data_IF_950851334478
#
_entry.id   IF_950851334478
#
_cell.length_a   1.000
_cell.length_b   1.000
_cell.length_c   1.000
_cell.angle_alpha   90.00
_cell.angle_beta   90.00
_cell.angle_gamma   90.00
#
_symmetry.space_group_name_H-M   'P 1'
#
loop_
_entity.id
_entity.type
_entity.pdbx_description
1 polymer ?
#
# COMPACT_ATOMS: atom_id res chain seq x y z
N UNK A 1 7.95 1.98 -18.92
CA UNK A 1 6.74 1.48 -18.20
C UNK A 1 5.81 2.05 -17.91
N UNK A 2 4.38 1.38 -18.71
CA UNK A 2 3.58 2.00 -18.42
C UNK A 2 3.21 2.53 -17.01
N UNK A 3 2.73 3.56 -16.39
CA UNK A 3 2.37 4.08 -15.12
C UNK A 3 0.76 3.94 -15.29
N UNK A 4 0.79 3.52 -13.68
CA UNK A 4 -0.73 3.49 -13.49
C UNK A 4 -1.84 4.88 -13.51
N UNK A 5 -1.37 5.75 -13.67
CA UNK A 5 -1.54 7.06 -14.60
C UNK A 5 -2.46 6.64 -15.79
N UNK A 6 -1.58 6.10 -16.92
CA UNK A 6 -1.91 5.69 -18.02
C UNK A 6 -3.28 4.93 -18.08
N UNK A 7 -3.20 3.97 -17.26
CA UNK A 7 -4.61 3.09 -17.02
C UNK A 7 -6.15 3.88 -16.24
N UNK A 8 -5.83 5.36 -15.63
CA UNK A 8 -7.07 5.82 -14.99
C UNK A 8 -7.79 5.57 -15.81
N UNK A 9 -7.68 5.51 -17.25
CA UNK A 9 -8.89 6.03 -18.14
C UNK A 9 -9.76 4.79 -18.35
N UNK A 10 -8.94 3.64 -18.24
CA UNK A 10 -10.07 2.55 -17.80
C UNK A 10 -10.61 1.52 -16.79
N UNK A 11 -9.62 2.10 -15.78
CA UNK A 11 -9.88 1.86 -14.38
C UNK A 11 -10.88 2.55 -14.08
N UNK A 12 -12.01 2.34 -13.31
CA UNK A 12 -13.09 3.43 -12.81
C UNK A 12 -12.34 4.06 -11.25
N UNK A 13 -11.09 4.44 -11.33
CA UNK A 13 -10.33 4.65 -10.24
C UNK A 13 -9.74 6.52 -10.17
N UNK A 14 -9.48 6.51 -8.92
CA UNK A 14 -8.78 8.20 -8.90
C UNK A 14 -7.42 7.71 -8.35
N UNK A 15 -6.62 8.19 -9.49
CA UNK A 15 -5.04 7.99 -9.24
C UNK A 15 -4.61 9.63 -9.01
N UNK A 16 -3.54 9.49 -8.18
CA UNK A 16 -2.78 10.85 -7.16
C UNK A 16 -1.66 10.89 -7.79
N UNK A 17 -0.86 11.68 -8.42
CA UNK A 17 0.48 11.85 -8.03
C UNK A 17 0.91 12.64 -6.87
N UNK A 18 2.29 11.80 -6.46
CA UNK A 18 2.49 12.10 -5.30
C UNK A 18 3.60 13.81 -5.16
N UNK A 19 4.15 13.79 -6.35
CA UNK A 19 5.50 15.28 -6.28
C UNK A 19 3.98 16.22 -6.49
N UNK A 20 2.85 16.32 -7.45
CA UNK A 20 2.41 17.24 -7.92
C UNK A 20 1.09 17.37 -6.88
N UNK A 21 0.69 16.52 -6.34
CA UNK A 21 -0.88 16.23 -5.73
C UNK A 21 -1.66 16.50 -6.76
N UNK A 22 -1.92 16.37 -7.44
CA UNK A 22 -2.74 15.96 -8.77
C UNK A 22 -3.32 15.06 -8.73
N UNK A 23 -4.61 15.24 -8.41
CA UNK A 23 -5.53 13.43 -8.67
C UNK A 23 -6.15 13.47 -10.49
N UNK A 24 -6.10 12.42 -10.53
CA UNK A 24 -6.75 12.42 -12.16
C UNK A 24 -7.88 11.35 -11.65
N UNK A 25 -9.05 11.12 -12.25
CA UNK A 25 -10.20 10.11 -12.91
C UNK A 25 -10.34 9.87 -14.04
N UNK A 26 -11.16 8.97 -14.87
CA UNK A 26 -11.61 9.18 -16.45
C UNK A 26 -11.62 10.45 -16.71
N UNK A 27 -12.28 11.49 -15.94
CA UNK A 27 -13.26 12.90 -16.26
C UNK A 27 -13.15 14.12 -15.42
N UNK A 28 -12.62 13.63 -14.40
CA UNK A 28 -11.88 14.84 -13.81
C UNK A 28 -10.66 14.80 -12.87
N UNK A 29 -9.77 16.59 -12.98
CA UNK A 29 -8.42 16.80 -12.05
C UNK A 29 -8.69 17.40 -11.01
N UNK A 30 -8.38 17.08 -10.05
CA UNK A 30 -8.03 18.33 -8.96
C UNK A 30 -6.63 18.04 -8.43
N UNK A 31 -6.81 19.13 -7.04
CA UNK A 31 -5.98 19.30 -6.00
C UNK A 31 -6.02 18.14 -4.99
N UNK A 32 -5.12 17.36 -4.13
CA UNK A 32 -5.49 16.68 -2.88
C UNK A 32 -4.96 17.42 -1.79
N UNK A 33 -6.18 17.77 -0.78
CA UNK A 33 -6.05 18.52 -0.07
C UNK A 33 -6.42 18.14 1.06
N UNK A 34 -5.76 18.67 2.49
CA UNK A 34 -6.31 18.14 3.54
C UNK A 34 -7.53 17.30 4.36
N UNK A 35 -8.53 18.40 3.73
CA UNK A 35 -9.85 18.12 3.38
C UNK A 35 -10.43 16.56 2.86
N UNK A 36 -9.50 15.71 2.02
CA UNK A 36 -9.39 14.99 1.39
C UNK A 36 -8.82 13.82 1.83
N UNK A 37 -8.86 13.72 3.11
CA UNK A 37 -8.68 12.35 3.46
C UNK A 37 -9.09 10.76 2.89
N UNK A 38 -8.00 10.24 2.25
CA UNK A 38 -8.96 9.12 1.46
C UNK A 38 -9.38 8.00 2.84
N UNK A 39 -11.10 8.52 2.58
CA UNK A 39 -11.91 7.28 3.63
C UNK A 39 -12.38 6.13 2.43
N UNK A 40 -11.78 5.13 3.49
CA UNK A 40 -12.56 3.80 2.45
C UNK A 40 -13.73 3.75 2.01
N UNK A 41 -14.39 3.16 1.30
CA UNK A 41 -15.67 2.99 1.03
C UNK A 41 -16.28 2.29 1.75
N UNK A 42 -16.19 2.44 3.13
CA UNK A 42 -17.53 1.48 4.12
C UNK A 42 -18.76 1.16 3.89
N UNK A 43 -19.10 0.56 2.93
CA UNK A 43 -21.04 0.03 2.47
C UNK A 43 -21.18 -1.24 4.06
N UNK A 44 -22.02 -1.20 4.19
CA UNK A 44 -22.89 -2.00 5.47
C UNK A 44 -22.13 -3.11 6.11
N UNK A 45 -21.09 -2.68 6.84
CA UNK A 45 -20.40 -3.74 7.51
C UNK A 45 -19.60 -4.89 7.26
N UNK A 46 -18.92 -4.07 5.69
CA UNK A 46 -17.79 -5.39 5.23
C UNK A 46 -16.76 -5.68 6.66
N UNK A 47 -16.60 -6.73 6.36
CA UNK A 47 -15.53 -7.63 7.34
C UNK A 47 -13.95 -7.15 7.24
N UNK A 48 -14.05 -5.96 5.95
CA UNK A 48 -12.39 -6.13 5.48
C UNK A 48 -12.27 -4.82 6.46
N UNK A 49 -10.61 -4.41 6.72
CA UNK A 49 -10.35 -3.49 7.34
C UNK A 49 -8.87 -2.99 6.40
N UNK A 50 -9.38 -1.88 5.18
CA UNK A 50 -9.12 -1.13 4.14
C UNK A 50 -8.25 0.43 5.08
N UNK A 51 -8.06 0.23 6.32
CA UNK A 51 -7.55 1.43 6.85
C UNK A 51 -6.24 1.80 6.86
N UNK A 52 -4.98 0.57 6.47
CA UNK A 52 -3.91 0.55 6.81
C UNK A 52 -3.28 1.45 5.61
N UNK A 53 -3.30 1.00 3.96
CA UNK A 53 -3.18 1.77 3.13
C UNK A 53 -4.02 3.36 3.34
N UNK A 54 -4.82 3.15 4.00
CA UNK A 54 -5.69 4.73 3.85
C UNK A 54 -4.80 5.84 4.56
N UNK A 55 -4.60 5.26 5.97
CA UNK A 55 -3.57 6.08 6.68
C UNK A 55 -2.45 6.56 6.56
N UNK A 56 -1.99 5.37 5.50
CA UNK A 56 -0.23 5.82 4.72
C UNK A 56 -0.64 6.56 3.92
N UNK A 57 -1.47 6.55 2.99
CA UNK A 57 -1.47 7.52 1.96
C UNK A 57 -1.98 9.15 2.49
N UNK A 58 -2.40 8.71 3.33
CA UNK A 58 -3.07 10.06 3.98
C UNK A 58 -2.41 11.02 4.74
N UNK A 59 -1.49 10.59 5.32
CA UNK A 59 -0.27 11.22 5.86
C UNK A 59 0.72 12.03 5.21
N UNK A 60 0.92 12.67 5.27
CA UNK A 60 1.72 14.30 5.29
C UNK A 60 3.26 13.77 5.29
N UNK A 61 3.69 12.98 6.03
CA UNK A 61 5.25 12.24 5.93
C UNK A 61 5.53 11.86 4.59
N UNK A 62 6.98 11.98 3.99
CA UNK A 62 7.23 11.18 2.49
C UNK A 62 7.92 9.76 3.20
N UNK A 63 8.28 9.07 3.88
CA UNK A 63 8.75 8.30 4.57
C UNK A 63 7.71 8.13 5.61
N UNK A 64 7.14 6.76 6.09
CA UNK A 64 5.94 6.33 7.22
C UNK A 64 6.64 5.33 7.54
N UNK A 65 6.46 4.71 8.43
CA UNK A 65 6.15 3.78 9.78
C UNK A 65 4.92 3.72 10.31
N UNK A 66 4.42 2.55 9.65
CA UNK A 66 3.18 2.41 9.80
C UNK A 66 2.68 1.44 11.18
N UNK A 67 2.33 1.11 11.88
CA UNK A 67 2.12 0.35 12.96
C UNK A 67 0.56 0.25 13.49
N UNK A 68 0.18 -1.24 13.90
CA UNK A 68 -1.22 -1.37 14.18
C UNK A 68 -1.11 -0.76 15.89
N UNK A 69 -2.06 -0.47 16.74
CA UNK A 69 -2.16 -0.03 17.54
C UNK A 69 -2.41 -0.32 18.92
N UNK A 70 -1.38 -2.30 18.68
CA UNK A 70 -1.53 -2.77 19.68
C UNK A 70 0.03 -3.14 19.39
N UNK A 71 0.99 -2.58 18.44
CA UNK A 71 2.48 -3.15 18.25
C UNK A 71 2.93 -1.77 19.58
N UNK A 72 4.51 -2.54 20.10
CA UNK A 72 5.33 -2.10 20.87
C UNK A 72 6.49 -1.91 20.51
N UNK A 73 7.45 -0.13 20.57
CA UNK A 73 7.76 -0.06 19.67
C UNK A 73 9.24 -0.11 21.01
N UNK A 74 10.14 -1.38 20.89
CA UNK A 74 11.26 -1.84 21.83
C UNK A 74 12.54 -0.92 21.94
N UNK A 75 13.34 -0.80 20.53
CA UNK A 75 14.05 0.37 20.13
C UNK A 75 13.87 1.31 19.59
N UNK A 76 14.81 2.13 19.35
CA UNK A 76 15.13 3.20 18.48
C UNK A 76 14.38 2.88 16.79
N UNK A 77 13.74 3.42 16.48
CA UNK A 77 13.16 2.78 14.86
C UNK A 77 14.01 3.60 13.74
N UNK A 78 15.18 4.29 14.52
CA UNK A 78 15.55 5.25 13.65
C UNK A 78 16.84 4.46 12.56
N UNK A 79 17.62 3.64 13.28
CA UNK A 79 17.91 2.68 12.40
C UNK A 79 17.55 1.85 10.98
N UNK A 80 16.11 1.45 11.35
CA UNK A 80 15.19 1.24 10.13
C UNK A 80 15.16 2.11 8.60
N UNK A 81 15.57 3.52 9.02
CA UNK A 81 15.19 4.26 7.71
C UNK A 81 16.95 5.02 7.32
N UNK A 82 17.95 4.43 8.23
CA UNK A 82 18.54 5.08 7.96
C UNK A 82 20.31 3.72 7.52
N UNK A 83 19.88 2.87 7.69
CA UNK A 83 20.62 1.37 7.96
C UNK A 83 20.07 0.56 6.91
N UNK A 84 19.20 0.01 7.26
CA UNK A 84 18.34 -0.86 6.72
C UNK A 84 18.60 -1.25 5.09
N UNK A 85 19.05 -2.44 4.42
CA UNK A 85 19.30 -2.50 3.09
C UNK A 85 18.42 -2.32 2.29
N UNK A 86 17.17 -3.50 2.72
CA UNK A 86 16.14 -3.57 2.16
C UNK A 86 15.44 -1.96 1.52
N UNK A 87 15.25 -1.27 2.95
CA UNK A 87 14.48 -0.37 2.49
C UNK A 87 14.72 0.84 2.11
N UNK A 88 16.71 0.77 2.08
CA UNK A 88 17.25 2.02 1.50
C UNK A 88 17.16 1.61 -0.27
N UNK A 89 17.40 0.39 -0.77
CA UNK A 89 16.90 -0.11 -1.32
C UNK A 89 15.92 -0.02 -3.07
N UNK A 90 14.46 -0.43 -1.92
CA UNK A 90 13.69 -0.51 -2.31
C UNK A 90 12.55 0.32 -1.96
N UNK A 91 12.74 1.05 -1.09
CA UNK A 91 11.98 2.46 -1.06
C UNK A 91 10.46 1.81 0.40
N UNK A 92 10.91 0.45 0.79
CA UNK A 92 9.96 -0.39 1.15
C UNK A 92 10.64 -1.58 2.00
N UNK A 93 10.04 -1.93 3.66
CA UNK A 93 10.65 -2.98 4.52
C UNK A 93 9.15 -3.44 4.94
N UNK A 94 9.11 -4.35 5.16
CA UNK A 94 8.02 -5.51 5.80
C UNK A 94 8.16 -6.56 6.05
N UNK A 95 7.66 -7.26 6.90
CA UNK A 95 8.82 -8.32 7.78
C UNK A 95 7.87 -9.74 7.62
N UNK A 96 8.32 -10.68 7.70
CA UNK A 96 7.67 -12.04 7.14
C UNK A 96 6.41 -12.65 8.66
N UNK A 97 5.73 -12.89 8.40
CA UNK A 97 4.52 -13.37 9.37
C UNK A 97 5.44 -14.55 10.09
N UNK A 98 4.92 -14.16 11.54
CA UNK A 98 5.86 -15.09 12.26
C UNK A 98 4.84 -16.58 12.69
N UNK A 99 3.68 -16.67 11.77
CA UNK A 99 3.47 -17.90 11.53
C UNK A 99 3.75 -18.86 10.37
N UNK A 100 5.07 -18.10 9.58
CA UNK A 100 5.79 -18.49 8.38
C UNK A 100 4.33 -19.41 7.69
N UNK A 101 3.71 -18.91 7.68
CA UNK A 101 2.60 -19.29 6.32
C UNK A 101 3.18 -19.08 4.80
N UNK A 102 2.94 -19.58 3.99
CA UNK A 102 3.76 -20.01 2.75
C UNK A 102 2.58 -19.05 1.76
N UNK A 103 3.15 -18.45 1.19
CA UNK A 103 2.30 -17.49 0.14
C UNK A 103 1.49 -18.40 -0.70
N UNK A 104 -0.01 -18.17 -0.61
CA UNK A 104 -0.82 -19.17 -1.47
C UNK A 104 -0.86 -19.41 -2.54
N UNK A 105 -0.66 -20.15 -3.59
CA UNK A 105 -0.10 -20.25 -4.45
C UNK A 105 -0.63 -19.75 -5.96
N UNK A 106 -2.08 -19.03 -5.90
CA UNK A 106 -2.76 -18.84 -6.71
C UNK A 106 -2.30 -17.01 -6.31
N UNK A 107 -1.23 -16.47 -5.79
CA UNK A 107 -0.84 -14.95 -6.02
C UNK A 107 0.02 -14.88 -7.22
N UNK A 108 0.69 -16.01 -6.98
CA UNK A 108 2.26 -16.55 -8.09
C UNK A 108 1.84 -16.67 -8.79
N UNK A 109 0.74 -17.84 -9.44
CA UNK A 109 -0.10 -17.57 -10.73
C UNK A 109 -0.60 -16.05 -11.38
N UNK A 110 -1.62 -15.61 -10.51
CA UNK A 110 -2.15 -14.04 -10.85
C UNK A 110 -0.89 -13.16 -11.48
N UNK A 111 0.44 -13.08 -10.57
CA UNK A 111 1.51 -12.32 -11.60
C UNK A 111 2.54 -13.18 -12.46
N UNK A 112 1.96 -14.09 -13.07
CA UNK A 112 2.79 -15.02 -13.89
C UNK A 112 4.11 -15.18 -13.18
N UNK A 113 4.55 -15.48 -12.28
CA UNK A 113 5.52 -15.32 -11.58
C UNK A 113 5.77 -17.15 -11.18
N UNK A 114 7.23 -17.26 -11.16
CA UNK A 114 7.41 -18.71 -10.22
C UNK A 114 7.03 -18.97 -8.90
N UNK A 115 6.56 -19.69 -7.99
CA UNK A 115 6.51 -19.48 -6.78
C UNK A 115 8.35 -19.68 -6.32
N UNK A 116 8.62 -18.72 -5.43
CA UNK A 116 9.64 -18.84 -4.68
C UNK A 116 9.26 -19.69 -3.56
N UNK A 117 9.92 -20.73 -3.21
CA UNK A 117 9.77 -21.94 -1.75
C UNK A 117 10.42 -21.04 -0.92
N UNK A 118 11.07 -19.94 -0.59
CA UNK A 118 11.79 -18.84 0.26
C UNK A 118 11.16 -17.79 0.60
N UNK A 119 9.62 -17.29 0.00
CA UNK A 119 8.96 -16.29 0.00
C UNK A 119 8.16 -16.46 1.64
N UNK A 120 8.17 -15.94 2.63
CA UNK A 120 6.84 -15.98 3.55
C UNK A 120 5.83 -14.81 3.44
N UNK A 121 5.07 -14.86 3.58
CA UNK A 121 3.47 -14.06 3.94
C UNK A 121 3.94 -13.04 4.64
N UNK A 122 3.77 -11.29 4.48
CA UNK A 122 4.23 -10.25 5.32
C UNK A 122 3.07 -9.94 6.24
N UNK A 123 3.71 -9.84 7.66
CA UNK A 123 2.96 -9.28 8.35
C UNK A 123 2.78 -7.88 8.54
N UNK A 124 1.54 -7.46 8.28
CA UNK A 124 0.72 -6.32 8.37
C UNK A 124 0.74 -4.76 9.22
N UNK A 125 1.16 -5.66 10.63
CA UNK A 125 1.22 -4.90 11.78
C UNK A 125 2.39 -4.04 12.06
N UNK A 126 3.69 -3.95 10.74
CA UNK A 126 4.72 -3.05 10.87
C UNK A 126 4.86 -2.97 9.34
N UNK A 127 4.95 -1.62 8.90
CA UNK A 127 5.21 -1.43 7.51
C UNK A 127 6.07 0.45 7.33
N UNK A 128 7.10 -0.44 6.54
CA UNK A 128 8.19 1.04 6.84
C UNK A 128 7.72 1.56 4.99
N UNK A 129 7.39 2.49 4.45
CA UNK A 129 7.75 2.69 3.38
C UNK A 129 7.95 4.22 2.95
N UNK A 130 8.83 4.63 1.44
CA UNK A 130 9.24 5.73 0.72
C UNK A 130 8.43 5.87 0.16
N UNK A 131 7.11 6.85 0.40
CA UNK A 131 5.77 6.88 -0.43
C UNK A 131 6.24 6.92 -1.83
N UNK A 132 6.65 8.36 -2.17
CA UNK A 132 7.57 8.63 -3.50
C UNK A 132 7.90 7.57 -4.23
N UNK A 133 9.04 6.52 -3.63
CA UNK A 133 9.26 5.74 -3.99
C UNK A 133 8.21 4.33 -4.97
N UNK A 134 7.58 3.87 -4.13
CA UNK A 134 6.44 2.99 -3.75
C UNK A 134 5.04 2.96 -4.11
N UNK A 135 4.52 4.68 -4.72
CA UNK A 135 3.69 4.99 -4.85
C UNK A 135 2.29 4.16 -5.61
N UNK A 136 3.58 3.80 -6.60
CA UNK A 136 2.16 2.99 -8.16
C UNK A 136 1.86 1.59 -6.84
N UNK A 137 2.44 1.11 -6.17
CA UNK A 137 1.84 -0.24 -4.95
C UNK A 137 0.96 0.58 -4.05
N UNK A 138 1.01 1.58 -3.57
CA UNK A 138 -0.10 2.11 -2.48
C UNK A 138 -1.02 2.04 -2.97
N UNK A 139 -1.22 2.71 -4.39
CA UNK A 139 -2.26 2.88 -5.48
C UNK A 139 -3.16 1.80 -5.85
N UNK A 140 -2.39 0.80 -6.37
CA UNK A 140 -2.54 -0.24 -6.17
C UNK A 140 -3.71 -0.98 -4.87
N UNK A 141 -2.85 -1.06 -4.09
CA UNK A 141 -3.32 -1.25 -2.65
C UNK A 141 -4.89 -0.90 -2.76
N UNK A 142 -4.97 0.55 -2.43
CA UNK A 142 -5.91 1.83 -2.30
C UNK A 142 -6.83 0.84 -3.33
N UNK A 143 -6.53 1.04 -4.96
CA UNK A 143 -7.80 0.14 -5.57
C UNK A 143 -8.42 -0.65 -5.44
N UNK A 144 -7.48 -1.92 -4.76
CA UNK A 144 -8.27 -3.08 -4.43
C UNK A 144 -8.84 -2.80 -3.12
N UNK A 145 -9.07 -2.08 -2.28
CA UNK A 145 -9.21 -1.60 -0.99
C UNK A 145 -11.07 -0.88 -1.42
N UNK A 146 -11.03 0.12 -2.61
CA UNK A 146 -11.93 0.24 -3.29
C UNK A 146 -12.77 0.01 -4.16
N UNK A 147 -12.42 -1.93 -4.31
CA UNK A 147 -13.06 -2.47 -5.18
C UNK A 147 -13.14 -3.96 -4.12
N UNK A 148 -13.05 -4.08 -3.31
CA UNK A 148 -13.15 -5.28 -2.06
C UNK A 148 -13.85 -5.99 -2.35
N UNK A 149 -14.98 -6.26 -3.34
CA UNK A 149 -15.78 -7.26 -3.61
C UNK A 149 -15.24 -7.91 -4.69
N UNK A 150 -14.20 -7.56 -5.49
CA UNK A 150 -14.11 -7.99 -6.64
C UNK A 150 -12.37 -8.72 -6.21
N UNK A 151 -11.38 -8.05 -5.02
CA UNK A 151 -10.76 -8.57 -4.46
C UNK A 151 -10.46 -9.65 -3.38
N UNK A 152 -11.39 -9.28 -2.53
CA UNK A 152 -11.66 -10.25 -0.99
C UNK A 152 -12.87 -10.97 -1.41
N UNK A 153 -12.64 -12.07 -1.64
CA UNK A 153 -14.08 -12.60 -2.25
C UNK A 153 -13.35 -13.98 -1.21
#
# INVERSE_FOLDING_TARGET
>A
MLTLLDRVSKLNASVCCFDTAQCKTRNKIWQLNSTNVYKPRTGTLSKHFPYKPAAIISSTFEEVLFLDSDAYVTRDPEDLFLSDPMYLKFGALFFPDPHLSRQHPVVWNLFNTTCGSHEYELDSATILVHKKTVWNGLYMTKLMNDNHELFYQ
#
